data_IF_238270602800
#
_entry.id   IF_238270602800
#
_cell.length_a   1.000
_cell.length_b   1.000
_cell.length_c   1.000
_cell.angle_alpha   90.00
_cell.angle_beta   90.00
_cell.angle_gamma   90.00
#
_symmetry.space_group_name_H-M   'P 1'
#
loop_
_entity.id
_entity.type
_entity.pdbx_description
1 polymer ?
#
# COMPACT_ATOMS: atom_id res chain seq x y z
N UNK A 1 0.36 -44.20 8.88
CA UNK A 1 -0.54 -43.29 8.87
C UNK A 1 0.03 -41.67 8.54
N UNK A 2 -0.06 -41.35 7.61
CA UNK A 2 -0.17 -39.87 6.99
C UNK A 2 -0.65 -39.02 7.32
N UNK A 3 -0.28 -37.73 8.22
CA UNK A 3 -0.57 -36.85 8.52
C UNK A 3 -0.75 -35.66 7.49
N UNK A 4 -1.98 -35.17 6.76
CA UNK A 4 -2.29 -34.58 5.63
C UNK A 4 -1.71 -33.06 6.83
N UNK A 5 -1.21 -32.41 6.79
CA UNK A 5 -1.18 -31.23 7.69
C UNK A 5 -2.01 -29.75 6.46
N UNK A 6 -2.89 -29.30 7.38
CA UNK A 6 -4.12 -28.43 6.37
C UNK A 6 -2.99 -27.26 5.80
N UNK A 7 -3.63 -27.36 4.99
CA UNK A 7 -3.08 -25.36 4.09
C UNK A 7 -2.66 -24.52 5.32
N UNK A 8 -1.98 -24.32 5.47
CA UNK A 8 -0.87 -22.70 5.81
C UNK A 8 -0.24 -22.60 4.38
N UNK A 9 -1.20 -22.24 3.55
CA UNK A 9 -0.82 -21.45 2.26
C UNK A 9 0.07 -20.20 2.94
N UNK A 10 1.46 -20.38 2.73
CA UNK A 10 2.22 -19.22 2.86
C UNK A 10 2.28 -18.38 1.72
N UNK A 11 2.20 -17.43 1.38
CA UNK A 11 2.33 -16.96 -0.06
C UNK A 11 4.10 -17.19 -0.60
N UNK A 12 4.04 -18.37 -1.09
CA UNK A 12 5.09 -18.64 -1.49
C UNK A 12 5.99 -18.23 -2.56
N UNK A 13 7.87 -17.97 -1.74
CA UNK A 13 8.47 -17.49 -2.78
C UNK A 13 8.91 -17.65 -3.90
N UNK A 14 7.92 -19.21 -4.61
CA UNK A 14 7.35 -19.01 -5.83
C UNK A 14 6.79 -18.28 -6.42
N UNK A 15 5.52 -17.71 -6.13
CA UNK A 15 4.43 -17.26 -6.67
C UNK A 15 4.94 -15.38 -6.41
N UNK A 16 5.78 -14.95 -6.00
CA UNK A 16 6.21 -14.01 -5.97
C UNK A 16 7.55 -13.67 -6.84
N UNK A 17 8.34 -14.77 -7.13
CA UNK A 17 9.20 -14.84 -8.27
C UNK A 17 8.86 -14.92 -9.63
N UNK A 18 7.55 -15.69 -9.37
CA UNK A 18 6.89 -15.69 -10.77
C UNK A 18 6.06 -14.29 -11.31
N UNK A 19 5.33 -13.42 -10.70
CA UNK A 19 5.30 -12.27 -10.29
C UNK A 19 6.38 -11.26 -11.01
N UNK A 20 7.49 -11.96 -10.53
CA UNK A 20 8.53 -10.90 -10.81
C UNK A 20 9.25 -11.12 -12.50
N UNK A 21 9.21 -12.63 -12.98
CA UNK A 21 9.31 -13.10 -14.01
C UNK A 21 8.49 -12.44 -15.27
N UNK A 22 6.95 -12.47 -14.52
CA UNK A 22 5.90 -11.69 -15.76
C UNK A 22 6.35 -10.22 -15.78
N UNK A 23 6.20 -9.46 -14.51
CA UNK A 23 6.86 -7.90 -14.66
C UNK A 23 8.36 -7.70 -15.23
N UNK A 24 8.67 -8.65 -15.64
CA UNK A 24 10.13 -8.78 -17.20
C UNK A 24 10.03 -8.58 -18.30
N UNK A 25 8.38 -9.77 -18.15
CA UNK A 25 8.11 -9.72 -19.66
C UNK A 25 7.49 -8.67 -19.65
N UNK A 26 6.83 -7.88 -18.96
CA UNK A 26 5.67 -6.75 -19.12
C UNK A 26 6.85 -5.74 -19.85
N UNK A 27 8.01 -5.69 -19.43
CA UNK A 27 8.69 -4.31 -19.57
C UNK A 27 9.62 -4.55 -21.34
N UNK A 28 9.63 -6.04 -21.74
CA UNK A 28 10.22 -6.33 -22.61
C UNK A 28 9.12 -6.27 -23.97
N UNK A 29 7.58 -5.98 -23.51
CA UNK A 29 6.65 -6.13 -24.15
C UNK A 29 6.06 -4.79 -24.25
N UNK A 30 6.27 -3.90 -23.16
CA UNK A 30 6.52 -2.65 -23.35
C UNK A 30 7.05 -2.00 -24.62
N UNK A 31 9.17 -2.27 -23.97
CA UNK A 31 9.84 -1.91 -25.44
C UNK A 31 9.53 -2.19 -26.40
N UNK A 32 8.91 -3.33 -27.13
CA UNK A 32 8.23 -4.08 -28.20
C UNK A 32 7.54 -2.59 -28.73
N UNK A 33 6.65 -2.35 -27.77
CA UNK A 33 5.54 -1.63 -28.20
C UNK A 33 5.94 -0.19 -28.15
N UNK A 34 6.92 0.37 -27.45
CA UNK A 34 7.48 1.77 -27.62
C UNK A 34 8.11 2.10 -29.42
N UNK A 35 8.76 0.50 -29.75
CA UNK A 35 9.20 0.64 -31.23
C UNK A 35 8.58 0.69 -32.20
N UNK A 36 7.06 -0.09 -31.79
CA UNK A 36 6.15 -0.13 -32.74
C UNK A 36 5.53 1.34 -32.64
N UNK A 37 5.55 2.36 -31.92
CA UNK A 37 4.73 3.10 -31.63
C UNK A 37 6.05 4.59 -32.62
N UNK A 38 7.09 4.34 -31.92
CA UNK A 38 8.29 5.29 -32.89
C UNK A 38 8.39 4.91 -34.68
N UNK A 39 7.91 3.45 -34.88
CA UNK A 39 8.01 3.43 -36.47
C UNK A 39 6.89 4.12 -37.01
N UNK A 40 5.74 3.39 -36.17
CA UNK A 40 4.53 4.12 -36.62
C UNK A 40 4.78 5.83 -36.77
N UNK A 41 5.22 6.16 -35.82
CA UNK A 41 5.65 7.75 -35.31
C UNK A 41 6.46 8.66 -36.82
N UNK A 42 7.12 7.93 -37.22
CA UNK A 42 8.41 8.19 -38.20
C UNK A 42 7.48 7.89 -39.50
N UNK A 43 6.90 7.13 -39.33
CA UNK A 43 6.59 6.70 -41.14
C UNK A 43 5.16 7.30 -41.00
N UNK A 44 4.59 8.10 -40.38
CA UNK A 44 3.23 9.00 -40.32
C UNK A 44 3.47 10.02 -40.89
N UNK A 45 5.11 10.62 -39.85
CA UNK A 45 5.46 12.38 -39.94
C UNK A 45 6.35 12.03 -41.62
N UNK A 46 6.68 11.11 -42.45
CA UNK A 46 7.09 10.88 -43.76
C UNK A 46 6.01 10.81 -44.94
N UNK A 47 4.53 10.26 -44.44
CA UNK A 47 3.88 10.69 -45.37
C UNK A 47 3.38 12.08 -45.59
N UNK A 48 3.26 12.93 -44.53
CA UNK A 48 2.95 14.42 -44.45
C UNK A 48 3.44 15.18 -45.41
N UNK A 49 5.38 14.17 -46.04
CA UNK A 49 5.70 14.65 -47.43
C UNK A 49 5.55 14.45 -48.93
N UNK A 50 4.20 13.53 -48.50
CA UNK A 50 4.04 12.51 -49.94
C UNK A 50 2.78 13.63 -50.39
N UNK A 51 2.63 13.63 -51.66
CA UNK A 51 1.11 13.73 -52.39
C UNK A 51 0.27 13.30 -51.80
N UNK A 52 0.25 11.92 -51.60
CA UNK A 52 -0.61 10.91 -51.50
C UNK A 52 -1.25 10.72 -50.21
N UNK A 53 -0.98 11.74 -49.30
CA UNK A 53 -0.98 11.46 -47.72
C UNK A 53 -1.75 10.92 -46.92
N UNK A 54 -3.17 10.43 -47.45
CA UNK A 54 -4.04 9.76 -47.24
C UNK A 54 -4.08 8.39 -47.56
N UNK A 55 -3.29 8.30 -48.20
CA UNK A 55 -3.02 6.58 -48.79
C UNK A 55 -1.87 6.16 -48.20
N UNK A 56 -1.15 7.04 -48.00
CA UNK A 56 0.38 6.66 -46.85
C UNK A 56 -0.43 6.23 -45.82
N UNK A 57 -0.86 7.21 -45.21
CA UNK A 57 -1.25 7.01 -43.78
C UNK A 57 -2.23 6.09 -43.43
N UNK A 58 -3.00 4.89 -44.19
CA UNK A 58 -4.07 4.37 -44.44
C UNK A 58 -2.87 2.74 -44.43
N UNK A 59 -1.80 2.72 -44.69
CA UNK A 59 -0.86 1.64 -45.23
C UNK A 59 -0.16 1.66 -43.72
N UNK A 60 0.28 2.84 -43.26
CA UNK A 60 1.20 2.82 -42.46
C UNK A 60 0.76 2.60 -41.19
N UNK A 61 -0.60 3.20 -41.04
CA UNK A 61 -1.56 2.19 -40.00
C UNK A 61 -2.20 0.90 -40.19
N UNK A 62 -1.98 0.39 -41.44
CA UNK A 62 -2.33 -0.78 -41.64
C UNK A 62 -1.28 -1.87 -41.04
N UNK A 63 0.07 -1.36 -41.08
CA UNK A 63 1.39 -1.73 -40.62
C UNK A 63 1.85 -1.86 -39.34
N UNK A 64 1.08 -0.25 -38.94
CA UNK A 64 1.50 -0.61 -37.51
C UNK A 64 0.06 -1.71 -36.47
N UNK A 65 -0.79 -1.41 -37.14
CA UNK A 65 -1.73 -2.55 -36.76
C UNK A 65 -1.22 -3.58 -36.83
N UNK A 66 -0.57 -4.21 -37.63
CA UNK A 66 -0.35 -5.79 -37.56
C UNK A 66 1.08 -6.03 -36.47
N UNK A 67 1.82 -4.92 -36.40
CA UNK A 67 2.84 -4.85 -35.29
C UNK A 67 2.00 -5.11 -33.45
N UNK A 68 1.58 -4.09 -33.70
CA UNK A 68 0.88 -3.66 -32.15
C UNK A 68 -0.35 -4.36 -31.42
N UNK A 69 -1.27 -5.44 -32.65
CA UNK A 69 -2.34 -6.10 -32.37
C UNK A 69 -1.99 -7.47 -31.73
N UNK A 70 -0.68 -8.01 -32.03
CA UNK A 70 0.23 -9.34 -31.23
C UNK A 70 0.55 -9.09 -29.90
N UNK A 71 1.29 -7.82 -30.00
CA UNK A 71 1.93 -6.90 -28.27
C UNK A 71 0.65 -6.67 -27.58
N UNK A 72 -0.44 -6.25 -27.82
CA UNK A 72 -1.32 -6.11 -27.38
C UNK A 72 -2.21 -7.23 -26.61
N UNK A 73 -2.45 -8.22 -27.51
CA UNK A 73 -2.97 -9.98 -27.37
C UNK A 73 -2.08 -10.37 -26.17
N UNK A 74 -0.76 -9.87 -26.29
CA UNK A 74 -0.11 -10.59 -25.12
C UNK A 74 0.07 -9.77 -23.67
N UNK A 75 -0.06 -8.84 -23.71
CA UNK A 75 0.19 -7.63 -22.65
C UNK A 75 -1.73 -7.86 -21.93
N UNK A 76 -2.18 -8.01 -22.66
CA UNK A 76 -3.61 -8.40 -22.32
C UNK A 76 -3.68 -9.90 -21.19
N UNK A 77 -3.46 -10.70 -21.82
CA UNK A 77 -2.80 -12.26 -21.12
C UNK A 77 -2.07 -12.53 -19.94
N UNK A 78 -1.22 -11.29 -20.51
CA UNK A 78 -0.25 -11.08 -19.26
C UNK A 78 -0.84 -10.34 -18.03
N UNK A 79 -1.75 -9.61 -18.09
CA UNK A 79 -1.74 -8.78 -16.84
C UNK A 79 -3.40 -9.67 -16.34
N UNK A 80 -4.01 -10.56 -16.96
CA UNK A 80 -4.84 -11.46 -16.36
C UNK A 80 -3.85 -12.11 -15.65
N UNK A 81 -3.08 -12.36 -15.86
CA UNK A 81 -1.99 -13.81 -14.73
C UNK A 81 -1.78 -13.11 -13.80
N UNK A 82 -1.43 -11.72 -14.29
CA UNK A 82 -0.36 -11.04 -13.16
C UNK A 82 -1.71 -10.41 -11.57
N UNK A 83 -2.71 -10.30 -12.86
CA UNK A 83 -4.30 -9.89 -11.82
C UNK A 83 -4.72 -11.13 -10.82
N UNK A 84 -4.49 -12.53 -11.25
CA UNK A 84 -4.98 -13.87 -10.40
C UNK A 84 -3.65 -14.03 -9.28
N UNK A 85 -2.58 -14.14 -9.95
CA UNK A 85 -1.19 -14.50 -8.87
C UNK A 85 -1.22 -12.96 -7.77
N UNK A 86 -1.27 -11.80 -8.05
CA UNK A 86 -1.59 -10.78 -6.87
C UNK A 86 -2.90 -10.51 -6.17
N UNK A 87 -3.78 -11.10 -6.62
CA UNK A 87 -5.15 -11.76 -5.74
C UNK A 87 -5.14 -13.14 -5.10
N UNK A 88 -4.46 -14.18 -5.26
CA UNK A 88 -3.56 -15.40 -4.95
C UNK A 88 -2.74 -14.50 -3.45
N UNK A 89 -1.75 -13.69 -3.57
CA UNK A 89 -0.63 -13.68 -2.89
C UNK A 89 -1.17 -12.62 -1.68
N UNK A 90 -2.27 -11.68 -1.99
CA UNK A 90 -2.92 -10.94 -1.21
C UNK A 90 -4.14 -11.83 -0.13
N UNK A 91 -4.84 -12.68 -0.94
CA UNK A 91 -5.70 -13.09 0.08
C UNK A 91 -4.92 -14.43 1.23
N UNK A 92 -3.60 -14.58 0.51
CA UNK A 92 -2.66 -15.49 1.62
C UNK A 92 -2.60 -14.33 2.71
N UNK A 93 -2.03 -13.18 2.76
CA UNK A 93 -1.38 -12.30 3.25
C UNK A 93 -3.07 -11.60 4.05
N UNK A 94 -3.93 -11.36 3.59
CA UNK A 94 -4.91 -11.21 4.49
C UNK A 94 -5.59 -12.08 5.63
N UNK A 95 -5.17 -13.21 5.00
CA UNK A 95 -5.48 -14.93 6.17
C UNK A 95 -4.55 -14.65 7.44
N UNK A 96 -2.96 -14.19 6.75
CA UNK A 96 -2.09 -14.47 7.48
C UNK A 96 -2.15 -13.19 8.83
N UNK A 97 -2.96 -12.28 8.14
CA UNK A 97 -3.05 -10.78 9.09
C UNK A 97 -4.34 -10.82 10.36
N UNK A 98 -5.34 -11.37 9.50
CA UNK A 98 -6.38 -12.14 10.22
C UNK A 98 -5.69 -12.98 11.39
N UNK A 99 -5.11 -14.11 11.12
CA UNK A 99 -4.60 -14.98 12.17
C UNK A 99 -3.79 -14.21 12.92
N UNK A 100 -2.98 -13.41 13.19
CA UNK A 100 -1.86 -12.87 13.70
C UNK A 100 -2.86 -11.83 14.04
N UNK A 101 -3.92 -11.06 14.16
CA UNK A 101 -4.42 -10.09 14.93
C UNK A 101 -5.54 -11.12 16.03
N UNK A 102 -5.59 -12.40 15.63
CA UNK A 102 -6.67 -13.64 16.41
C UNK A 102 -5.46 -13.86 17.53
N UNK A 103 -4.08 -14.02 17.36
CA UNK A 103 -3.56 -15.01 18.36
C UNK A 103 -3.48 -13.98 19.69
N UNK A 104 -3.43 -14.76 20.51
CA UNK A 104 -3.48 -14.80 21.81
C UNK A 104 -2.63 -13.48 22.49
N UNK A 105 -1.18 -13.50 21.68
CA UNK A 105 -0.15 -12.57 22.02
C UNK A 105 -0.45 -11.45 21.48
N UNK A 106 -1.53 -10.89 20.27
CA UNK A 106 -2.16 -9.73 20.17
C UNK A 106 -3.53 -9.78 21.10
N UNK A 107 -4.48 -10.36 21.35
CA UNK A 107 -5.46 -10.79 22.24
C UNK A 107 -4.75 -9.82 23.66
N UNK A 108 -3.80 -10.36 24.05
CA UNK A 108 -3.23 -10.17 25.72
C UNK A 108 -2.62 -8.52 25.54
N UNK A 109 -2.34 -8.14 24.47
CA UNK A 109 -1.79 -6.95 24.01
C UNK A 109 -2.99 -5.77 24.57
N UNK A 110 -3.68 -6.35 23.68
CA UNK A 110 -4.28 -5.44 23.37
C UNK A 110 -5.33 -5.32 25.22
N UNK A 111 -5.64 -6.28 25.63
CA UNK A 111 -6.19 -5.74 27.20
C UNK A 111 -5.26 -5.05 27.99
N UNK A 112 -3.85 -5.00 27.59
CA UNK A 112 -2.38 -5.00 28.09
C UNK A 112 -2.98 -3.27 28.19
N UNK A 113 -3.08 -2.72 26.94
CA UNK A 113 -2.86 -1.55 25.93
C UNK A 113 -4.33 -1.03 27.06
N UNK A 114 -5.76 -1.34 26.58
CA UNK A 114 -6.41 -0.90 26.96
C UNK A 114 -6.73 0.14 28.62
N UNK A 115 -6.16 -1.46 29.39
CA UNK A 115 -5.81 -1.36 31.14
C UNK A 115 -4.93 -0.44 31.18
N UNK A 116 -3.97 -0.27 30.47
CA UNK A 116 -3.16 1.18 30.72
C UNK A 116 -3.50 2.39 30.59
N UNK A 117 -4.64 2.10 29.29
CA UNK A 117 -5.10 3.77 28.74
C UNK A 117 -6.28 4.28 30.20
N UNK A 118 -7.14 2.96 30.64
CA UNK A 118 -7.92 3.29 31.55
C UNK A 118 -6.96 3.90 33.05
N UNK A 119 -5.68 3.35 33.17
CA UNK A 119 -5.38 3.74 34.35
C UNK A 119 -4.78 5.22 34.31
N UNK A 120 -3.77 5.67 32.48
CA UNK A 120 -3.71 7.15 32.51
C UNK A 120 -5.07 7.76 32.89
N UNK A 121 -6.23 7.87 32.09
CA UNK A 121 -7.23 8.21 32.24
C UNK A 121 -7.38 9.18 33.86
N UNK A 122 -7.54 8.19 34.84
CA UNK A 122 -7.57 7.77 36.46
C UNK A 122 -6.70 8.93 36.62
N UNK A 123 -5.18 8.54 36.49
CA UNK A 123 -4.40 9.40 36.61
C UNK A 123 -4.20 11.24 36.65
N UNK A 124 -4.77 11.59 35.28
CA UNK A 124 -4.61 12.51 34.75
C UNK A 124 -6.05 13.10 35.42
N UNK A 125 -6.75 12.50 35.98
CA UNK A 125 -8.44 13.27 36.36
C UNK A 125 -7.33 13.41 37.77
N UNK A 126 -6.98 12.23 38.28
CA UNK A 126 -6.61 12.67 39.66
C UNK A 126 -5.67 14.02 39.94
N UNK A 127 -4.46 14.56 39.06
CA UNK A 127 -4.05 15.54 39.01
C UNK A 127 -4.62 16.67 38.63
N UNK A 128 -5.55 16.37 37.64
CA UNK A 128 -6.59 17.58 37.24
C UNK A 128 -7.28 18.14 38.83
N UNK A 129 -7.78 17.00 39.40
CA UNK A 129 -8.39 17.44 40.66
C UNK A 129 -7.23 17.82 42.02
N UNK A 130 -6.12 17.41 42.03
CA UNK A 130 -5.03 17.92 42.71
C UNK A 130 -4.91 19.19 42.23
N UNK A 131 -4.33 19.39 41.06
CA UNK A 131 -3.94 20.93 40.40
C UNK A 131 -5.83 21.98 40.69
N UNK A 132 -6.97 21.38 40.68
CA UNK A 132 -7.89 22.67 41.04
C UNK A 132 -7.86 22.96 42.52
N UNK A 133 -7.33 21.63 43.72
CA UNK A 133 -7.55 22.12 44.90
C UNK A 133 -6.02 23.10 45.01
N UNK A 134 -4.79 22.99 44.58
CA UNK A 134 -3.98 23.70 44.43
C UNK A 134 -4.35 25.41 44.35
N UNK A 135 -5.06 25.50 43.15
CA UNK A 135 -5.61 26.58 42.46
C UNK A 135 -6.29 27.29 43.72
N UNK A 136 -7.65 26.64 44.46
CA UNK A 136 -7.94 26.80 45.30
C UNK A 136 -7.22 27.57 46.61
N UNK A 137 -6.46 26.44 47.22
CA UNK A 137 -5.74 26.96 48.48
C UNK A 137 -4.39 27.98 47.89
N UNK A 138 -4.22 28.39 46.66
CA UNK A 138 -2.97 29.40 46.45
C UNK A 138 -3.20 31.31 47.16
N UNK A 139 -4.60 31.53 46.98
CA UNK A 139 -4.46 32.43 47.45
C UNK A 139 -4.41 32.57 49.06
N UNK A 140 -5.57 31.08 49.58
CA UNK A 140 -4.75 31.47 51.33
C UNK A 140 -3.19 31.04 51.72
N UNK A 141 -2.47 30.20 50.86
CA UNK A 141 -0.34 29.71 50.70
C UNK A 141 -0.73 31.48 50.65
N UNK A 142 -0.57 31.78 49.88
CA UNK A 142 -0.25 33.49 49.38
C UNK A 142 -0.12 34.34 50.11
N UNK A 143 -1.22 34.50 51.46
CA UNK A 143 -1.75 35.24 52.41
C UNK A 143 -0.70 34.75 53.93
N UNK A 144 -0.83 33.26 54.10
CA UNK A 144 0.00 32.74 54.55
C UNK A 144 1.75 33.18 54.69
N UNK A 145 2.45 33.32 53.58
CA UNK A 145 3.25 33.70 52.97
C UNK A 145 3.99 35.16 53.21
N UNK A 146 2.95 35.89 53.18
CA UNK A 146 3.16 37.61 53.13
C UNK A 146 2.46 37.50 54.39
N UNK A 147 2.07 36.93 55.71
CA UNK A 147 1.90 36.97 57.08
C UNK A 147 3.55 36.58 57.41
N UNK A 148 4.16 35.45 57.25
CA UNK A 148 5.02 34.93 57.88
C UNK A 148 6.74 35.84 57.48
N UNK A 149 6.20 36.46 56.53
CA UNK A 149 7.67 37.60 56.10
C UNK A 149 7.46 38.46 57.04
N UNK A 150 6.20 38.79 57.86
CA UNK A 150 6.05 40.24 58.46
C UNK A 150 6.56 40.35 59.90
N UNK A 151 7.30 38.72 59.96
CA UNK A 151 8.27 38.63 61.67
C UNK A 151 8.97 39.58 61.46
N UNK A 152 8.98 40.66 62.21
CA UNK A 152 10.46 41.62 62.83
C UNK A 152 9.56 41.56 64.14
#
# INVERSE_FOLDING_TARGET
>A
MSTALSGVVLATPAEEAELEQLDRIEQELELQREWAKYRWGKASSECYQNYWVNSCLKDARALYRKEIDPIRQQEVALHEVQRKLRESIKNQEDIKRAAERASPEKAAERAANQAEFEQKQKDAAARAADLEQRRKDAPKRAQENKAGTQLD
#
